data_IF_617880700849
#
_entry.id   IF_617880700849
#
_cell.length_a   1.000
_cell.length_b   1.000
_cell.length_c   1.000
_cell.angle_alpha   90.00
_cell.angle_beta   90.00
_cell.angle_gamma   90.00
#
_symmetry.space_group_name_H-M   'P 1'
#
loop_
_entity.id
_entity.type
_entity.pdbx_description
1 polymer ?
#
# COMPACT_ATOMS: atom_id res chain seq x y z
N UNK A 1 3.38 -23.70 17.21
CA UNK A 1 4.89 -23.10 18.42
C UNK A 1 6.35 -23.90 17.91
N UNK A 2 6.83 -23.80 17.60
CA UNK A 2 8.53 -24.08 16.99
C UNK A 2 9.41 -24.51 18.15
N UNK A 3 8.57 -24.49 19.24
CA UNK A 3 9.26 -25.53 20.64
C UNK A 3 7.95 -25.49 21.27
N UNK A 4 8.14 -26.05 22.49
CA UNK A 4 7.26 -26.74 23.61
C UNK A 4 7.17 -25.54 24.64
N UNK A 5 8.27 -25.60 25.32
CA UNK A 5 8.80 -24.87 26.46
C UNK A 5 9.74 -23.97 26.59
N UNK A 6 10.14 -23.37 25.64
CA UNK A 6 10.37 -22.32 25.63
C UNK A 6 10.59 -21.05 24.32
N UNK A 7 10.78 -19.78 24.16
CA UNK A 7 10.84 -19.09 23.62
C UNK A 7 11.44 -19.31 22.34
N UNK A 8 11.31 -19.07 21.00
CA UNK A 8 12.35 -19.10 19.89
C UNK A 8 13.42 -17.91 19.98
N UNK A 9 14.79 -17.93 19.45
CA UNK A 9 15.50 -17.10 19.17
C UNK A 9 15.16 -15.26 18.85
N UNK A 10 13.95 -15.77 17.59
CA UNK A 10 13.53 -14.09 17.44
C UNK A 10 12.83 -13.24 18.38
N UNK A 11 11.84 -14.35 19.91
CA UNK A 11 11.67 -13.60 20.98
C UNK A 11 13.34 -12.82 21.65
N UNK A 12 14.08 -13.87 21.96
CA UNK A 12 15.14 -13.73 22.74
C UNK A 12 16.38 -12.34 22.05
N UNK A 13 16.01 -12.02 20.72
CA UNK A 13 16.48 -11.32 19.72
C UNK A 13 15.54 -9.86 20.23
N UNK A 14 14.45 -9.73 20.54
CA UNK A 14 13.27 -8.64 20.46
C UNK A 14 12.77 -8.38 19.32
N UNK A 15 12.94 -9.62 18.49
CA UNK A 15 12.00 -9.40 17.38
C UNK A 15 10.53 -10.25 17.11
N UNK A 16 10.54 -11.05 18.18
CA UNK A 16 8.97 -11.09 18.21
C UNK A 16 8.44 -10.87 19.49
N UNK A 17 7.26 -10.64 19.76
CA UNK A 17 6.70 -10.50 21.55
C UNK A 17 6.34 -11.48 21.81
N UNK A 18 6.58 -13.02 21.28
CA UNK A 18 6.57 -14.49 21.90
C UNK A 18 5.09 -14.95 21.77
N UNK A 19 4.31 -14.50 20.94
CA UNK A 19 2.85 -14.78 20.59
C UNK A 19 2.81 -16.12 20.84
N UNK A 20 3.56 -17.38 20.39
CA UNK A 20 3.73 -18.45 20.01
C UNK A 20 3.85 -19.41 21.66
N UNK A 21 4.10 -18.61 22.71
CA UNK A 21 4.09 -18.37 23.80
C UNK A 21 3.40 -18.14 24.71
N UNK A 22 2.60 -17.41 24.34
CA UNK A 22 1.66 -16.60 25.00
C UNK A 22 2.07 -15.67 26.25
N UNK A 23 3.55 -15.02 25.64
CA UNK A 23 4.43 -13.81 26.43
C UNK A 23 3.61 -12.95 26.26
N UNK A 24 2.82 -12.47 25.35
CA UNK A 24 1.95 -11.11 25.20
C UNK A 24 0.60 -11.39 25.08
N UNK A 25 -0.16 -10.79 25.57
CA UNK A 25 -1.77 -10.95 25.61
C UNK A 25 -2.53 -10.46 24.17
N UNK A 26 -3.33 -10.93 24.27
CA UNK A 26 -4.56 -10.82 22.76
C UNK A 26 -4.78 -9.42 22.30
N UNK A 27 -4.70 -8.88 23.77
CA UNK A 27 -4.53 -7.11 23.88
C UNK A 27 -3.75 -6.29 23.25
N UNK A 28 -2.75 -6.59 23.67
CA UNK A 28 -1.27 -6.15 23.38
C UNK A 28 -0.96 -5.85 22.07
N UNK A 29 -1.37 -7.45 21.28
CA UNK A 29 -0.72 -8.10 20.64
C UNK A 29 -1.65 -7.28 18.95
N UNK A 30 -3.21 -7.06 19.67
CA UNK A 30 -4.26 -6.37 18.79
C UNK A 30 -3.76 -5.21 18.96
N UNK A 31 -3.05 -3.89 20.16
CA UNK A 31 -2.64 -2.58 19.86
C UNK A 31 -1.74 -2.36 18.95
N UNK A 32 -0.66 -3.59 18.43
CA UNK A 32 0.81 -4.00 18.20
C UNK A 32 -0.22 -3.25 16.46
N UNK A 33 -1.22 -4.50 16.41
CA UNK A 33 -1.72 -4.54 14.56
C UNK A 33 -2.21 -3.58 14.10
N UNK A 34 -3.03 -2.50 15.20
CA UNK A 34 -3.36 -1.51 14.90
C UNK A 34 -2.22 -0.23 14.21
N UNK A 35 -1.39 -0.19 14.99
CA UNK A 35 0.13 0.33 14.79
C UNK A 35 0.26 -0.04 13.00
N UNK A 36 0.38 -1.21 13.00
CA UNK A 36 1.20 -2.03 11.50
C UNK A 36 0.11 -1.24 10.24
N UNK A 37 -1.37 -1.40 11.04
CA UNK A 37 -2.31 -1.38 9.86
C UNK A 37 -2.40 0.08 9.50
N UNK A 38 -2.40 1.35 10.40
CA UNK A 38 -1.99 2.69 10.18
C UNK A 38 -1.22 2.85 9.32
N UNK A 39 0.04 2.18 8.95
CA UNK A 39 1.43 2.35 8.17
C UNK A 39 0.84 1.59 6.77
N UNK A 40 0.23 1.01 6.67
CA UNK A 40 -0.40 0.34 5.56
C UNK A 40 -1.50 1.14 4.79
N UNK A 41 -2.34 1.91 5.69
CA UNK A 41 -2.93 3.02 5.26
C UNK A 41 -2.94 4.21 4.88
N UNK A 42 -0.94 4.45 5.15
CA UNK A 42 -0.82 5.67 4.82
C UNK A 42 -0.76 6.67 6.01
N UNK A 43 -1.64 6.28 7.02
CA UNK A 43 -1.63 7.00 8.56
C UNK A 43 -0.16 7.19 8.96
N UNK A 44 0.71 7.44 8.50
CA UNK A 44 1.89 7.40 8.85
C UNK A 44 2.43 8.31 10.02
N UNK A 45 1.61 9.23 9.33
CA UNK A 45 1.69 10.71 10.41
C UNK A 45 1.15 10.54 11.31
N UNK A 46 0.22 10.52 11.69
CA UNK A 46 -1.02 9.98 12.93
C UNK A 46 -0.57 9.28 13.98
N UNK A 47 0.25 8.08 13.49
CA UNK A 47 1.06 7.32 14.12
C UNK A 47 2.65 8.06 14.91
N UNK A 48 3.26 8.68 14.30
CA UNK A 48 4.42 9.58 14.71
C UNK A 48 4.00 10.77 15.89
N UNK A 49 2.84 10.97 15.22
CA UNK A 49 2.13 12.08 16.50
C UNK A 49 2.05 11.08 17.72
N UNK A 50 1.10 10.01 17.63
CA UNK A 50 0.90 9.55 19.17
C UNK A 50 2.14 8.47 19.28
N UNK A 51 3.02 8.33 18.46
CA UNK A 51 4.56 8.31 19.28
C UNK A 51 5.26 9.12 20.02
N UNK A 52 5.23 10.08 19.18
CA UNK A 52 5.88 11.12 19.92
C UNK A 52 5.67 11.59 20.88
N UNK A 53 3.93 11.99 21.11
CA UNK A 53 3.50 12.12 22.61
C UNK A 53 3.52 11.10 23.66
N UNK A 54 3.99 9.69 23.80
CA UNK A 54 4.12 8.74 24.19
C UNK A 54 5.59 9.05 24.71
N UNK A 55 6.43 9.19 23.72
CA UNK A 55 7.72 9.69 24.01
C UNK A 55 8.51 11.06 24.83
N UNK A 56 7.74 11.76 24.80
CA UNK A 56 7.91 12.97 25.61
C UNK A 56 7.34 12.45 26.99
N UNK A 57 5.87 12.01 27.23
CA UNK A 57 5.48 11.60 28.34
C UNK A 57 6.46 10.72 29.04
N UNK A 58 6.79 9.41 28.63
CA UNK A 58 7.84 9.05 29.42
C UNK A 58 9.25 9.66 29.36
N UNK A 59 9.79 10.50 28.83
CA UNK A 59 10.92 11.75 28.96
C UNK A 59 10.44 12.42 30.42
N UNK A 60 9.35 13.01 30.54
CA UNK A 60 8.76 13.52 31.62
C UNK A 60 8.97 12.87 32.66
N UNK A 61 8.33 11.56 32.75
CA UNK A 61 8.47 10.47 33.65
C UNK A 61 9.84 10.04 34.06
N UNK A 62 10.86 10.48 33.61
CA UNK A 62 12.47 9.78 33.74
C UNK A 62 12.99 8.87 33.06
N UNK A 63 11.61 7.69 32.28
CA UNK A 63 11.76 7.09 31.93
C UNK A 63 12.48 6.57 30.59
N UNK A 64 14.12 7.04 30.15
CA UNK A 64 14.86 7.46 29.34
C UNK A 64 14.82 6.07 28.12
N UNK A 65 14.75 4.91 28.92
CA UNK A 65 15.25 3.87 28.18
C UNK A 65 14.07 3.82 27.05
N UNK A 66 12.71 3.65 27.58
CA UNK A 66 11.16 4.10 27.14
C UNK A 66 11.56 4.88 26.36
N UNK A 67 11.71 6.36 26.40
CA UNK A 67 11.66 7.40 25.53
C UNK A 67 12.63 7.00 24.45
N UNK A 68 14.07 6.32 24.63
CA UNK A 68 14.71 5.91 23.71
C UNK A 68 14.00 4.84 22.81
N UNK A 69 13.45 3.81 22.91
CA UNK A 69 12.90 2.93 22.26
C UNK A 69 11.45 2.98 21.47
N UNK A 70 10.99 4.40 21.71
CA UNK A 70 9.76 4.99 20.91
C UNK A 70 10.32 5.91 19.87
N UNK A 71 11.58 6.94 19.65
CA UNK A 71 12.12 7.72 19.39
C UNK A 71 13.28 6.60 18.26
N UNK A 72 13.25 5.84 18.20
CA UNK A 72 14.42 4.73 17.39
C UNK A 72 13.16 3.51 16.23
N UNK A 73 12.03 3.50 16.89
CA UNK A 73 10.78 3.29 16.17
C UNK A 73 9.97 4.48 15.35
N UNK A 74 10.02 5.60 15.82
CA UNK A 74 9.90 6.96 15.15
C UNK A 74 10.61 7.22 13.91
N UNK A 75 11.87 6.87 13.94
CA UNK A 75 13.32 7.09 12.86
C UNK A 75 13.07 5.80 12.31
N UNK A 76 12.27 5.09 12.40
CA UNK A 76 11.98 3.38 11.85
C UNK A 76 11.33 3.87 10.86
N UNK A 77 10.17 4.29 11.00
CA UNK A 77 8.51 4.40 10.60
C UNK A 77 9.42 5.64 9.33
N UNK A 78 10.22 6.82 10.10
CA UNK A 78 10.22 7.84 8.97
C UNK A 78 11.24 7.73 8.13
N UNK A 79 11.94 6.37 7.95
CA UNK A 79 12.58 5.90 7.25
C UNK A 79 11.92 4.95 6.09
N UNK A 80 10.91 4.42 6.42
CA UNK A 80 10.09 3.98 5.30
C UNK A 80 9.29 4.62 4.49
N UNK A 81 9.08 6.30 5.00
CA UNK A 81 8.46 7.28 4.25
C UNK A 81 9.12 8.06 3.07
N UNK A 82 10.83 7.38 3.44
CA UNK A 82 12.10 8.92 2.88
C UNK A 82 11.62 8.56 1.26
N UNK A 83 11.38 7.39 0.87
CA UNK A 83 11.83 6.95 -0.47
C UNK A 83 10.42 7.83 -1.51
N UNK A 84 9.48 7.81 -0.94
CA UNK A 84 8.31 7.92 -1.94
C UNK A 84 7.80 9.27 -2.61
N UNK A 85 8.73 10.37 -2.84
CA UNK A 85 8.28 11.78 -3.44
C UNK A 85 7.43 11.53 -4.26
N UNK A 86 5.57 11.33 -4.43
CA UNK A 86 4.69 11.85 -4.83
C UNK A 86 3.53 11.95 -4.04
N UNK A 87 2.95 13.34 -4.04
CA UNK A 87 2.59 13.42 -3.00
C UNK A 87 0.65 14.27 -3.45
N UNK A 88 0.16 13.34 -3.77
CA UNK A 88 -1.14 14.12 -4.80
C UNK A 88 -1.92 14.70 -3.87
N UNK A 89 -2.79 15.46 -3.60
CA UNK A 89 -3.54 16.54 -3.19
C UNK A 89 -4.75 15.76 -2.46
N UNK A 90 -4.73 14.78 -2.65
CA UNK A 90 -6.44 14.27 -2.11
C UNK A 90 -5.90 12.76 -1.41
N UNK A 91 -5.18 12.98 -0.01
CA UNK A 91 -4.91 11.85 0.77
C UNK A 91 -6.27 10.48 1.08
N UNK A 92 -7.16 10.60 0.68
CA UNK A 92 -8.13 9.62 1.39
C UNK A 92 -8.39 8.55 0.13
N UNK A 93 -8.24 8.83 -0.95
CA UNK A 93 -8.34 8.04 -2.55
C UNK A 93 -7.49 6.90 -2.82
N UNK A 94 -7.67 5.75 -2.46
CA UNK A 94 -6.84 4.72 -3.56
C UNK A 94 -6.83 4.71 -4.64
N UNK A 95 -5.83 5.07 -5.88
CA UNK A 95 -5.75 4.94 -7.07
C UNK A 95 -4.95 4.14 -7.73
N UNK A 96 -5.50 3.51 -8.77
CA UNK A 96 -3.88 2.81 -9.54
C UNK A 96 -4.17 3.85 -10.96
N UNK A 97 -2.62 4.30 -11.49
CA UNK A 97 -2.60 4.94 -12.73
C UNK A 97 -1.87 3.76 -14.08
N UNK A 98 -2.31 3.69 -14.71
CA UNK A 98 -2.16 3.05 -16.22
C UNK A 98 -1.70 3.59 -17.54
N UNK A 99 -0.40 3.66 -18.06
CA UNK A 99 0.05 4.16 -19.23
C UNK A 99 0.81 3.59 -19.59
N UNK A 100 0.87 3.37 -21.12
CA UNK A 100 1.84 2.96 -22.09
C UNK A 100 2.60 3.65 -23.06
N UNK A 101 3.83 3.44 -23.34
CA UNK A 101 4.65 3.36 -24.65
C UNK A 101 5.08 2.37 -25.70
N UNK A 102 5.19 2.90 -26.83
CA UNK A 102 5.03 1.89 -27.96
C UNK A 102 6.02 2.07 -29.08
N UNK A 103 6.80 1.14 -29.63
CA UNK A 103 7.09 1.92 -30.76
C UNK A 103 6.57 0.94 -31.85
N UNK A 104 7.17 0.32 -33.06
CA UNK A 104 6.75 -0.67 -34.29
C UNK A 104 6.30 -1.99 -33.19
N UNK A 105 7.14 -2.90 -32.58
CA UNK A 105 7.13 -3.88 -32.45
C UNK A 105 6.54 -4.06 -30.57
N UNK A 106 7.00 -3.49 -30.00
CA UNK A 106 6.77 -3.47 -28.48
C UNK A 106 5.99 -2.34 -27.71
N UNK A 107 5.04 -2.47 -27.10
CA UNK A 107 4.25 -1.74 -25.81
C UNK A 107 4.76 -1.81 -24.48
N UNK A 108 5.58 -0.92 -23.50
CA UNK A 108 5.95 -0.79 -22.50
C UNK A 108 4.65 -0.50 -21.40
N UNK A 109 4.12 -1.18 -20.89
CA UNK A 109 3.12 -0.78 -19.86
C UNK A 109 3.40 -0.84 -18.65
N UNK A 110 3.58 0.49 -17.86
CA UNK A 110 3.50 0.86 -16.76
C UNK A 110 2.29 0.84 -15.82
N UNK A 111 1.89 0.26 -14.76
CA UNK A 111 1.10 0.03 -13.38
C UNK A 111 1.44 1.09 -12.54
N UNK A 112 1.25 2.38 -11.77
CA UNK A 112 1.43 2.65 -10.48
C UNK A 112 0.41 2.54 -9.31
N UNK A 113 0.66 1.86 -8.47
CA UNK A 113 -0.27 1.99 -7.15
C UNK A 113 -0.25 3.65 -6.21
N UNK A 114 -0.96 4.04 -6.06
CA UNK A 114 -0.75 5.10 -5.05
C UNK A 114 -2.25 4.46 -4.31
N UNK A 115 -1.81 4.81 -3.12
CA UNK A 115 -2.27 4.89 -1.61
C UNK A 115 -2.31 6.22 -0.55
N UNK A 116 -3.38 6.77 -0.10
CA UNK A 116 -3.22 7.81 0.47
C UNK A 116 -2.14 8.91 0.26
N UNK A 117 -2.30 8.98 -1.62
CA UNK A 117 -1.34 9.66 -2.02
C UNK A 117 0.24 9.18 -2.13
N UNK A 118 0.14 8.34 -2.01
CA UNK A 118 1.87 7.76 -2.16
C UNK A 118 1.68 6.67 -2.89
N UNK A 119 2.94 6.58 -4.04
CA UNK A 119 3.12 5.70 -4.16
C UNK A 119 3.62 4.24 -3.86
N UNK A 120 2.68 3.35 -3.85
CA UNK A 120 3.27 1.98 -3.00
C UNK A 120 3.25 1.07 -3.55
N UNK A 121 3.39 0.95 -5.15
CA UNK A 121 3.86 -0.14 -5.98
C UNK A 121 4.30 0.42 -7.35
N UNK A 122 5.06 -0.26 -8.12
CA UNK A 122 5.25 -0.27 -9.78
C UNK A 122 5.36 -1.77 -10.12
N UNK A 123 4.25 -2.12 -11.54
CA UNK A 123 4.79 -2.82 -11.94
C UNK A 123 4.77 -2.84 -13.09
N UNK A 124 5.54 -3.38 -14.26
CA UNK A 124 5.57 -3.18 -15.65
C UNK A 124 5.39 -4.53 -16.17
N UNK A 125 4.40 -4.19 -17.57
CA UNK A 125 3.76 -5.29 -18.36
C UNK A 125 5.25 -4.97 -19.96
N UNK A 126 5.09 -5.65 -20.85
CA UNK A 126 5.56 -5.84 -21.85
C UNK A 126 4.29 -6.56 -22.87
N UNK A 127 4.30 -5.94 -24.13
CA UNK A 127 3.03 -6.22 -25.11
C UNK A 127 3.50 -6.62 -26.39
N UNK A 128 3.15 -7.02 -27.25
CA UNK A 128 3.29 -6.52 -28.96
C UNK A 128 2.72 -5.44 -29.21
N UNK A 129 3.40 -4.76 -29.60
CA UNK A 129 2.67 -3.07 -29.65
C UNK A 129 1.10 -3.34 -30.93
N UNK A 130 1.70 -4.70 -31.98
CA UNK A 130 0.60 -4.64 -33.18
C UNK A 130 -0.21 -5.56 -32.05
N UNK A 131 -0.88 -6.42 -30.75
CA UNK A 131 -1.98 -6.65 -30.55
C UNK A 131 -3.28 -6.02 -30.42
N UNK A 132 -3.39 -5.02 -30.79
CA UNK A 132 -4.51 -4.14 -31.15
C UNK A 132 -3.85 -2.54 -30.62
N UNK A 133 -5.15 -1.63 -30.18
CA UNK A 133 -4.93 -0.67 -29.60
C UNK A 133 -4.09 -0.17 -28.14
N UNK A 134 -3.69 0.89 -28.42
CA UNK A 134 -3.27 0.93 -27.07
C UNK A 134 -4.60 1.05 -25.78
N UNK A 135 -5.38 1.12 -26.12
CA UNK A 135 -6.75 1.25 -25.01
C UNK A 135 -7.15 -0.08 -25.00
N UNK A 136 -6.69 -1.29 -26.08
CA UNK A 136 -7.24 -2.84 -25.83
C UNK A 136 -5.65 -3.20 -24.95
N UNK A 137 -4.62 -2.97 -25.44
CA UNK A 137 -3.65 -3.53 -24.83
C UNK A 137 -3.45 -3.05 -23.08
N UNK A 138 -3.94 -1.87 -22.71
CA UNK A 138 -4.31 -1.45 -21.07
C UNK A 138 -5.38 -2.22 -20.96
N UNK A 139 -6.48 -2.21 -21.45
CA UNK A 139 -7.46 -3.43 -20.83
C UNK A 139 -7.19 -4.89 -20.62
N UNK A 140 -6.41 -5.43 -21.48
CA UNK A 140 -5.93 -6.85 -21.18
C UNK A 140 -4.90 -6.66 -20.21
N UNK A 141 -3.71 -6.10 -19.60
CA UNK A 141 -3.21 -5.94 -18.36
C UNK A 141 -3.77 -5.21 -17.45
N UNK A 142 -4.79 -4.72 -16.99
CA UNK A 142 -5.94 -4.55 -16.36
C UNK A 142 -6.57 -5.37 -15.56
N UNK A 143 -7.07 -6.30 -16.53
CA UNK A 143 -8.06 -7.58 -16.71
C UNK A 143 -7.50 -8.63 -16.05
N UNK A 144 -5.62 -8.98 -16.41
CA UNK A 144 -4.57 -10.49 -16.19
C UNK A 144 -4.50 -9.99 -15.01
N UNK A 145 -3.94 -8.39 -14.60
CA UNK A 145 -3.94 -8.10 -13.46
C UNK A 145 -4.89 -8.43 -12.39
N UNK A 146 -5.93 -7.61 -12.56
CA UNK A 146 -6.87 -7.50 -11.42
C UNK A 146 -7.39 -9.20 -11.07
N UNK A 147 -7.34 -9.21 -12.06
CA UNK A 147 -8.07 -11.11 -12.06
C UNK A 147 -7.30 -11.71 -10.49
N UNK A 148 -5.81 -11.74 -11.01
CA UNK A 148 -5.11 -12.16 -9.52
C UNK A 148 -4.98 -12.13 -8.44
N UNK A 149 -5.57 -10.08 -8.34
CA UNK A 149 -5.31 -9.36 -6.68
C UNK A 149 -6.54 -9.73 -5.84
N UNK A 150 -5.82 -9.47 -4.38
CA UNK A 150 -7.16 -9.90 -4.04
C UNK A 150 -8.59 -8.50 -3.61
N UNK A 151 -9.56 -8.69 -3.24
CA UNK A 151 -10.66 -7.46 -3.72
C UNK A 151 -10.31 -6.19 -3.11
N UNK A 152 -9.96 -6.41 -1.45
CA UNK A 152 -9.11 -5.32 -1.14
C UNK A 152 -7.95 -4.20 -1.51
N UNK A 153 -7.19 -4.75 -2.12
CA UNK A 153 -6.25 -3.98 -3.08
C UNK A 153 -6.62 -3.22 -4.65
N UNK A 154 -8.07 -3.72 -4.76
CA UNK A 154 -8.68 -3.29 -6.02
C UNK A 154 -8.68 -1.53 -5.41
N UNK A 155 -8.68 -0.25 -6.46
CA UNK A 155 -8.42 0.72 -5.88
C UNK A 155 -10.40 1.07 -6.41
N UNK A 156 -10.19 2.47 -5.58
CA UNK A 156 -11.31 2.99 -5.81
C UNK A 156 -11.54 3.79 -7.56
N UNK A 157 -10.25 4.31 -7.67
CA UNK A 157 -10.07 4.87 -9.35
C UNK A 157 -9.18 4.42 -10.11
N UNK A 158 -9.36 3.99 -11.05
CA UNK A 158 -8.45 4.18 -12.50
C UNK A 158 -8.19 4.29 -13.13
N UNK A 159 -7.01 5.75 -12.88
CA UNK A 159 -6.84 6.28 -14.17
C UNK A 159 -5.81 6.16 -15.55
N UNK A 160 -6.30 5.90 -16.73
CA UNK A 160 -6.26 5.63 -17.90
C UNK A 160 -5.37 6.65 -18.84
N UNK A 161 -4.42 6.34 -19.72
CA UNK A 161 -3.75 6.90 -20.50
C UNK A 161 -4.40 6.95 -21.85
N UNK A 162 -5.47 5.80 -22.28
CA UNK A 162 -6.41 5.96 -23.30
C UNK A 162 -7.95 5.46 -23.01
N UNK A 163 -9.16 5.73 -24.15
CA UNK A 163 -10.17 4.65 -23.41
C UNK A 163 -9.81 3.76 -23.36
N UNK A 164 -10.85 2.45 -22.66
CA UNK A 164 -10.71 1.33 -22.58
C UNK A 164 -11.98 0.62 -23.61
N UNK A 165 -11.86 -0.19 -24.69
CA UNK A 165 -12.88 -0.79 -25.62
C UNK A 165 -14.01 -1.44 -24.24
N UNK A 166 -14.21 -1.90 -23.55
CA UNK A 166 -15.18 -2.29 -22.37
C UNK A 166 -14.60 -1.69 -21.09
N UNK A 167 -14.51 -0.57 -20.83
CA UNK A 167 -13.89 -0.20 -20.04
C UNK A 167 -15.24 -0.14 -18.69
N UNK A 168 -16.70 0.18 -19.28
CA UNK A 168 -17.89 0.20 -18.27
C UNK A 168 -17.95 -1.30 -17.93
N UNK A 169 -17.44 -2.19 -18.10
CA UNK A 169 -17.46 -3.51 -18.00
C UNK A 169 -16.87 -4.27 -17.23
N UNK A 170 -15.36 -3.72 -16.97
CA UNK A 170 -14.15 -3.90 -16.59
C UNK A 170 -14.94 -3.17 -15.15
N UNK A 171 -14.74 -2.04 -15.34
CA UNK A 171 -15.22 -1.01 -14.22
C UNK A 171 -16.61 -1.67 -13.18
N UNK A 172 -17.61 -2.46 -13.81
CA UNK A 172 -18.46 -2.99 -12.88
C UNK A 172 -18.00 -4.21 -12.78
N UNK A 173 -17.29 -5.44 -12.85
CA UNK A 173 -16.71 -6.28 -12.69
C UNK A 173 -15.58 -6.35 -11.15
N UNK A 174 -15.14 -4.70 -11.41
CA UNK A 174 -14.03 -4.75 -10.29
C UNK A 174 -14.61 -4.40 -9.02
N UNK A 175 -16.22 -3.29 -9.36
CA UNK A 175 -17.18 -2.89 -8.63
C UNK A 175 -17.79 -3.71 -7.34
N UNK A 176 -18.49 -5.23 -8.10
CA UNK A 176 -18.45 -6.60 -7.78
C UNK A 176 -17.73 -7.38 -7.00
N UNK A 177 -16.42 -7.39 -7.38
CA UNK A 177 -15.39 -7.38 -6.64
C UNK A 177 -14.86 -7.27 -5.15
N UNK A 178 -14.37 -6.10 -5.43
CA UNK A 178 -14.32 -5.14 -4.18
C UNK A 178 -15.78 -4.76 -3.82
N UNK A 179 -16.78 -5.01 -3.86
CA UNK A 179 -18.34 -4.50 -3.20
C UNK A 179 -18.35 -3.42 -2.93
N UNK A 180 -17.60 -2.31 -3.47
CA UNK A 180 -17.39 -0.71 -3.59
C UNK A 180 -17.47 -0.03 -4.72
N UNK A 181 -17.47 0.74 -5.20
CA UNK A 181 -18.05 1.52 -6.61
C UNK A 181 -16.50 1.67 -7.01
N UNK A 182 -16.37 1.12 -8.12
CA UNK A 182 -15.03 1.45 -8.63
C UNK A 182 -15.36 2.48 -9.82
N UNK A 183 -14.38 3.57 -10.34
CA UNK A 183 -14.30 4.42 -11.60
C UNK A 183 -12.69 4.23 -12.52
N UNK A 184 -12.98 4.21 -13.32
CA UNK A 184 -12.53 4.41 -14.66
C UNK A 184 -12.15 5.43 -15.12
N UNK A 185 -11.07 6.25 -15.28
CA UNK A 185 -11.05 7.82 -15.62
C UNK A 185 -10.06 7.57 -16.91
N UNK A 186 -10.49 8.71 -17.89
CA UNK A 186 -9.59 9.37 -18.33
C UNK A 186 -8.90 10.64 -18.46
N UNK A 187 -8.11 10.77 -17.45
CA UNK A 187 -7.39 12.17 -17.17
C UNK A 187 -6.94 12.84 -18.47
N UNK A 188 -7.83 14.35 -18.50
CA UNK A 188 -7.10 15.23 -20.03
C UNK A 188 -6.49 16.40 -19.05
N UNK A 189 -5.46 17.01 -19.24
CA UNK A 189 -4.13 18.07 -19.40
C UNK A 189 -5.84 19.20 -19.56
N UNK A 190 -6.07 19.66 -17.92
CA UNK A 190 -6.67 21.25 -18.35
C UNK A 190 -5.58 22.05 -18.76
N UNK A 191 -5.48 22.76 -19.81
CA UNK A 191 -5.37 23.32 -20.56
C UNK A 191 -5.20 24.76 -20.29
#
# INVERSE_FOLDING_TARGET
>A
PLFKDRPCLNYDIGRCPGVCQRLISPEEYRKTLQKVAMIFQGRTQELEDILTAAMDKAAEELNFEYAARLRDQIRGIQSLGADQKVQSPDDTVSRDAIALAADEHHACIQLFQIRAGRLVGRLGFVADAQSGTPGAILQRVLEEHYQTVEAIEIPAEILVQHDLPDGDILAEFLTQRRGRKVHIFLPQRQT
#
